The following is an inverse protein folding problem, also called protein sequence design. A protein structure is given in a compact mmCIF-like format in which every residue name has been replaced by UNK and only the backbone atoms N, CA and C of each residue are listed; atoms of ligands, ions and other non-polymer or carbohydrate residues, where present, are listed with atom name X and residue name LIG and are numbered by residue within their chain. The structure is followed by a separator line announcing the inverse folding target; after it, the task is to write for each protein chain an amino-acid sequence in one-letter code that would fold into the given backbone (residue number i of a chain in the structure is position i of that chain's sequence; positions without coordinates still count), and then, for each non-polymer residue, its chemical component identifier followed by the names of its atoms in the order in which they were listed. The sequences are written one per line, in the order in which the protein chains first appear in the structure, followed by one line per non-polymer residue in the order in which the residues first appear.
data_IF_551108305706
#
_entry.id   IF_551108305706
#
_cell.length_a   1.000
_cell.length_b   1.000
_cell.length_c   1.000
_cell.angle_alpha   90.00
_cell.angle_beta   90.00
_cell.angle_gamma   90.00
#
_symmetry.space_group_name_H-M   'P 1'
#
loop_
_entity.id
_entity.type
_entity.pdbx_description
1 polymer ?
#
# COMPACT_ATOMS: atom_id res chain seq x y z
N UNK A 1 25.80 -4.98 6.24
CA UNK A 1 27.23 -4.66 5.38
C UNK A 1 27.11 -3.34 4.62
N UNK A 2 27.15 -1.99 5.36
CA UNK A 2 26.77 -0.74 4.99
C UNK A 2 27.57 -0.35 3.45
N UNK A 3 28.60 -1.17 3.39
CA UNK A 3 29.69 -0.89 1.80
C UNK A 3 28.52 -1.31 0.61
N UNK A 4 27.68 -2.07 1.29
CA UNK A 4 26.95 -2.32 -0.34
C UNK A 4 25.71 -1.80 -0.36
N UNK A 5 25.48 -0.54 0.26
CA UNK A 5 24.62 0.28 -0.34
C UNK A 5 25.15 1.05 -1.31
N UNK A 6 26.16 2.03 -0.99
CA UNK A 6 26.43 3.37 -1.58
C UNK A 6 26.69 2.65 -2.77
N UNK A 7 27.05 1.62 -3.96
CA UNK A 7 27.64 0.81 -5.02
C UNK A 7 26.52 0.95 -5.77
N UNK A 8 25.41 0.54 -5.02
CA UNK A 8 24.06 0.33 -5.64
C UNK A 8 23.42 1.05 -6.32
N UNK A 9 23.58 2.59 -5.06
CA UNK A 9 22.64 3.93 -5.30
C UNK A 9 23.75 4.65 -6.75
N UNK A 10 24.68 4.29 -6.72
CA UNK A 10 25.45 4.46 -8.14
C UNK A 10 25.52 4.02 -8.85
N UNK A 11 25.01 2.81 -8.83
CA UNK A 11 24.76 1.72 -10.55
C UNK A 11 23.29 1.99 -10.68
N UNK A 12 22.23 2.64 -9.90
CA UNK A 12 20.66 2.96 -10.39
C UNK A 12 20.77 4.13 -10.64
N UNK A 13 22.11 5.04 -10.49
CA UNK A 13 22.20 6.07 -11.06
C UNK A 13 22.21 6.42 -12.69
N UNK A 14 23.45 5.45 -13.23
CA UNK A 14 23.92 5.22 -14.65
C UNK A 14 22.53 4.54 -15.16
N UNK A 15 22.25 3.45 -14.45
CA UNK A 15 21.11 2.91 -15.22
C UNK A 15 19.85 3.51 -15.60
N UNK A 16 19.63 4.61 -14.68
CA UNK A 16 18.37 5.18 -14.50
C UNK A 16 18.86 6.29 -15.84
N UNK A 17 20.08 6.45 -16.27
CA UNK A 17 20.48 7.54 -17.08
C UNK A 17 20.46 6.63 -18.56
N UNK A 18 20.63 5.53 -18.68
CA UNK A 18 20.34 4.59 -19.81
C UNK A 18 19.22 4.63 -20.18
N UNK A 19 18.59 4.03 -19.19
CA UNK A 19 17.20 3.86 -19.74
C UNK A 19 16.05 4.78 -19.65
N UNK A 20 16.33 5.87 -19.26
CA UNK A 20 15.72 7.30 -19.40
C UNK A 20 15.34 7.64 -20.63
N UNK A 21 16.19 7.76 -21.62
CA UNK A 21 15.13 7.50 -22.75
C UNK A 21 14.03 6.77 -23.68
N UNK A 22 14.17 4.97 -23.09
CA UNK A 22 12.75 4.46 -23.74
C UNK A 22 12.35 4.45 -22.39
N UNK A 23 12.31 4.99 -21.12
CA UNK A 23 11.41 4.71 -20.38
C UNK A 23 10.38 6.22 -20.26
N UNK A 24 10.88 7.74 -20.70
CA UNK A 24 10.35 8.73 -21.09
C UNK A 24 9.37 7.94 -22.50
N UNK A 25 9.63 7.42 -23.49
CA UNK A 25 9.36 6.62 -24.82
C UNK A 25 8.03 6.13 -24.61
N UNK A 26 8.23 5.32 -23.11
CA UNK A 26 7.16 4.33 -22.82
C UNK A 26 6.14 5.24 -21.66
N UNK A 27 6.56 5.99 -20.78
CA UNK A 27 5.77 6.90 -19.65
C UNK A 27 4.56 7.63 -20.84
N UNK A 28 5.75 8.20 -21.74
CA UNK A 28 4.98 8.93 -22.63
C UNK A 28 3.48 8.37 -23.34
N UNK A 29 3.69 6.86 -23.78
CA UNK A 29 3.37 6.53 -24.53
C UNK A 29 1.51 5.43 -23.07
N UNK A 30 2.27 5.30 -22.06
CA UNK A 30 1.62 4.81 -20.96
C UNK A 30 0.64 5.78 -20.69
N UNK A 31 1.23 7.35 -20.54
CA UNK A 31 0.69 8.02 -20.32
C UNK A 31 -0.58 8.67 -21.16
N UNK A 32 -0.74 8.01 -22.25
CA UNK A 32 -1.94 8.35 -23.38
C UNK A 32 -3.00 7.34 -23.28
N UNK A 33 -4.62 8.12 -22.93
CA UNK A 33 -5.73 7.61 -22.07
C UNK A 33 -6.45 5.82 -22.96
N UNK A 34 -5.93 5.69 -24.26
CA UNK A 34 -6.18 4.67 -24.84
C UNK A 34 -5.11 3.27 -24.14
N UNK A 35 -3.82 3.70 -23.92
CA UNK A 35 -2.90 2.87 -23.49
C UNK A 35 -3.19 2.70 -21.82
N UNK A 36 -3.27 3.62 -21.12
CA UNK A 36 -3.45 3.68 -20.22
C UNK A 36 -4.85 2.26 -19.39
N UNK A 37 -6.20 2.87 -20.66
CA UNK A 37 -6.89 2.00 -20.30
C UNK A 37 -6.63 0.66 -20.50
N UNK A 38 -5.67 -0.13 -21.93
CA UNK A 38 -5.48 -1.05 -22.23
C UNK A 38 -4.47 -1.96 -21.17
N UNK A 39 -3.71 -1.67 -20.33
CA UNK A 39 -3.11 -1.64 -19.49
C UNK A 39 -3.87 -1.99 -18.40
N UNK A 40 -4.99 -1.10 -17.90
CA UNK A 40 -5.81 -1.59 -16.66
C UNK A 40 -6.82 -2.95 -16.96
N UNK A 41 -7.07 -3.24 -18.30
CA UNK A 41 -7.60 -4.47 -18.41
C UNK A 41 -6.78 -5.66 -18.10
N UNK A 42 -5.58 -5.38 -17.82
CA UNK A 42 -4.66 -6.55 -17.39
C UNK A 42 -5.07 -6.68 -15.79
N UNK A 43 -5.07 -5.03 -14.61
CA UNK A 43 -5.29 -5.50 -13.39
C UNK A 43 -7.32 -5.96 -13.07
N UNK A 44 -7.71 -4.71 -13.83
CA UNK A 44 -9.41 -5.15 -13.53
C UNK A 44 -9.70 -6.77 -14.29
N UNK A 45 -10.84 -7.11 -13.47
CA UNK A 45 -11.53 -8.46 -14.10
C UNK A 45 -12.69 -7.49 -14.79
N UNK A 46 -13.69 -6.47 -14.37
CA UNK A 46 -14.44 -5.88 -14.77
C UNK A 46 -14.19 -4.88 -15.70
N UNK A 47 -14.39 -4.96 -16.72
CA UNK A 47 -13.99 -3.78 -17.80
C UNK A 47 -14.63 -2.56 -17.95
N UNK A 48 -16.33 -3.23 -17.57
CA UNK A 48 -17.10 -1.71 -17.04
C UNK A 48 -16.73 -0.32 -16.41
N UNK A 49 -15.58 -1.03 -15.04
CA UNK A 49 -14.72 -0.41 -14.07
C UNK A 49 -14.02 0.60 -14.58
N UNK A 50 -13.43 0.34 -15.86
CA UNK A 50 -12.47 1.06 -16.54
C UNK A 50 -13.11 2.49 -17.10
N UNK A 51 -13.55 3.47 -16.37
CA UNK A 51 -13.99 4.54 -17.10
C UNK A 51 -13.48 5.79 -17.15
N UNK A 52 -14.08 6.48 -17.77
CA UNK A 52 -13.12 7.63 -18.00
C UNK A 52 -12.46 8.71 -16.80
N UNK A 53 -13.62 8.79 -15.76
CA UNK A 53 -13.24 9.25 -14.39
C UNK A 53 -11.96 8.44 -13.63
N UNK A 54 -11.74 7.54 -13.99
CA UNK A 54 -10.53 7.06 -13.50
C UNK A 54 -9.51 6.33 -14.10
N UNK A 55 -9.61 6.76 -15.57
CA UNK A 55 -8.35 6.59 -16.53
C UNK A 55 -8.11 8.36 -16.30
N UNK A 56 -8.87 9.13 -16.24
CA UNK A 56 -8.35 10.92 -16.07
C UNK A 56 -7.68 11.01 -14.71
N UNK A 57 -8.20 10.35 -13.45
CA UNK A 57 -7.63 10.39 -12.01
C UNK A 57 -6.10 9.66 -11.75
N UNK A 58 -5.94 8.93 -12.39
CA UNK A 58 -4.44 7.58 -13.09
C UNK A 58 -3.68 8.75 -13.51
N UNK A 59 -3.99 9.64 -14.93
CA UNK A 59 -3.43 10.09 -15.78
C UNK A 59 -2.82 11.17 -15.15
N UNK A 60 -3.81 11.84 -14.72
CA UNK A 60 -4.01 13.82 -13.90
C UNK A 60 -2.17 13.68 -13.58
N UNK A 61 -1.92 13.04 -12.32
CA UNK A 61 -0.61 12.78 -11.33
C UNK A 61 0.55 12.67 -12.75
N UNK A 62 0.48 11.68 -13.42
CA UNK A 62 1.49 11.44 -14.39
C UNK A 62 2.26 12.69 -15.71
N UNK A 63 0.78 13.70 -15.61
CA UNK A 63 1.16 14.93 -16.19
C UNK A 63 2.16 15.71 -15.32
N UNK A 64 2.15 15.72 -14.38
CA UNK A 64 2.44 16.70 -13.25
C UNK A 64 4.39 16.94 -13.82
N UNK A 65 4.53 17.64 -13.19
CA UNK A 65 6.32 17.82 -13.30
C UNK A 65 6.84 17.11 -12.18
N UNK A 66 8.02 16.30 -12.77
CA UNK A 66 8.58 15.24 -12.07
C UNK A 66 7.84 13.74 -12.27
N UNK A 67 6.76 13.59 -12.69
CA UNK A 67 6.30 12.41 -13.04
C UNK A 67 6.80 11.30 -13.83
N UNK A 68 7.73 11.41 -14.45
CA UNK A 68 9.01 10.59 -15.14
C UNK A 68 10.28 10.15 -14.17
N UNK A 69 10.17 10.88 -13.31
CA UNK A 69 11.29 10.52 -12.19
C UNK A 69 10.64 9.87 -11.18
N UNK A 70 9.49 9.98 -11.16
CA UNK A 70 8.80 9.56 -10.26
C UNK A 70 8.21 7.83 -10.53
N UNK A 71 8.02 7.56 -11.88
CA UNK A 71 7.70 6.53 -12.75
C UNK A 71 9.53 5.28 -12.79
N UNK A 72 10.22 6.29 -13.08
CA UNK A 72 11.83 6.15 -12.98
C UNK A 72 11.56 5.47 -11.80
N UNK A 73 11.54 5.98 -10.53
CA UNK A 73 11.76 5.42 -9.55
C UNK A 73 10.90 4.25 -8.99
N UNK A 74 9.20 4.07 -9.63
CA UNK A 74 8.55 2.80 -9.08
C UNK A 74 9.30 1.76 -9.75
N UNK A 75 9.90 1.59 -11.41
CA UNK A 75 10.45 0.79 -11.88
C UNK A 75 11.18 0.09 -12.05
N UNK A 76 12.24 0.70 -11.24
CA UNK A 76 13.36 0.39 -10.87
C UNK A 76 13.71 0.16 -9.76
N UNK A 77 12.80 0.23 -8.97
CA UNK A 77 13.16 0.38 -7.54
C UNK A 77 13.29 -1.21 -7.07
N UNK A 78 14.50 -2.06 -6.70
CA UNK A 78 14.77 -3.06 -6.50
C UNK A 78 15.37 -3.37 -5.29
N UNK A 79 14.77 -2.37 -4.52
CA UNK A 79 15.94 -2.08 -2.88
C UNK A 79 14.53 -2.06 -1.89
N UNK A 80 13.64 -2.13 -2.12
CA UNK A 80 12.34 -1.85 -0.93
C UNK A 80 12.07 -3.79 -0.47
N UNK A 81 11.57 -3.39 1.35
CA UNK A 81 11.40 -4.93 1.78
C UNK A 81 10.20 -5.20 0.75
N UNK A 82 9.94 -6.01 0.55
CA UNK A 82 9.27 -7.00 0.34
C UNK A 82 7.43 -7.49 1.16
N UNK A 83 6.42 -7.79 0.95
CA UNK A 83 5.52 -7.99 1.51
C UNK A 83 5.97 -8.91 3.17
N UNK A 84 6.54 -10.23 2.14
CA UNK A 84 7.23 -11.07 3.42
C UNK A 84 7.73 -10.38 4.48
N UNK A 85 8.98 -9.76 3.84
CA UNK A 85 9.68 -8.66 5.20
C UNK A 85 8.89 -8.07 6.03
N UNK A 86 7.71 -7.80 5.62
CA UNK A 86 6.88 -6.91 6.36
C UNK A 86 6.43 -7.87 7.33
N UNK A 87 5.48 -8.96 6.77
CA UNK A 87 4.59 -9.97 7.46
C UNK A 87 5.80 -10.52 8.70
N UNK A 88 6.68 -10.73 8.17
CA UNK A 88 7.51 -11.29 9.47
C UNK A 88 7.87 -10.71 11.02
N UNK A 89 7.71 -9.38 10.76
CA UNK A 89 8.38 -8.34 12.04
C UNK A 89 6.89 -7.61 12.58
N UNK A 90 5.87 -7.70 11.44
CA UNK A 90 4.57 -6.97 12.27
C UNK A 90 3.77 -7.84 13.19
N UNK A 91 3.63 -6.74 14.17
CA UNK A 91 3.25 -8.04 15.50
C UNK A 91 1.21 -7.99 15.90
N UNK A 92 0.58 -6.77 14.87
CA UNK A 92 -0.73 -6.64 15.10
C UNK A 92 -1.24 -7.78 13.99
N UNK A 93 -2.39 -8.03 14.33
CA UNK A 93 -3.41 -8.66 13.83
C UNK A 93 -3.31 -7.98 12.13
N UNK A 94 -3.23 -8.63 11.13
CA UNK A 94 -3.07 -8.74 9.69
C UNK A 94 -4.33 -9.67 9.46
N UNK A 95 -5.02 -8.85 8.11
CA UNK A 95 -6.11 -9.75 6.87
C UNK A 95 -5.27 -9.02 5.97
N UNK A 96 -5.36 -10.22 5.25
CA UNK A 96 -4.88 -10.11 3.66
C UNK A 96 -6.39 -10.08 2.71
N UNK A 97 -6.90 -9.56 2.09
CA UNK A 97 -8.17 -9.25 1.14
C UNK A 97 -7.22 -9.42 -0.40
N UNK A 98 -8.07 -10.36 -1.25
CA UNK A 98 -7.55 -10.72 -2.81
C UNK A 98 -8.44 -10.80 -3.69
N UNK A 99 -8.28 -10.36 -4.63
CA UNK A 99 -9.07 -10.68 -5.75
C UNK A 99 -8.61 -12.40 -6.71
N UNK A 100 -9.89 -12.89 -6.52
CA UNK A 100 -9.64 -14.55 -7.08
C UNK A 100 -9.06 -14.51 -8.79
N UNK A 101 -9.28 -13.76 -9.53
CA UNK A 101 -9.04 -13.05 -10.83
C UNK A 101 -8.07 -12.34 -11.14
N UNK A 102 -6.96 -11.78 -10.02
CA UNK A 102 -5.95 -11.34 -10.19
C UNK A 102 -4.99 -12.08 -11.23
N UNK A 103 -4.53 -11.01 -12.45
CA UNK A 103 -3.98 -11.67 -13.46
C UNK A 103 -2.40 -11.05 -13.19
N UNK A 104 -1.91 -10.00 -12.26
CA UNK A 104 -0.86 -9.31 -12.34
C UNK A 104 -0.35 -9.74 -10.95
N UNK A 105 -0.76 -10.29 -10.15
CA UNK A 105 -0.35 -11.67 -8.94
C UNK A 105 -1.17 -12.80 -8.73
N UNK A 106 -1.27 -13.74 -9.54
CA UNK A 106 -1.73 -14.92 -9.12
C UNK A 106 -1.94 -15.39 -7.48
N UNK A 107 -3.38 -15.20 -7.57
CA UNK A 107 -3.82 -15.89 -5.90
C UNK A 107 -2.64 -16.88 -5.33
N UNK A 108 -2.36 -17.84 -6.08
CA UNK A 108 -1.17 -18.99 -5.26
C UNK A 108 0.11 -18.38 -4.88
N UNK A 109 0.27 -17.28 -5.33
CA UNK A 109 1.33 -16.14 -4.53
C UNK A 109 0.68 -15.32 -3.11
N UNK A 110 -0.33 -15.14 -3.23
CA UNK A 110 -0.65 -14.02 -2.45
C UNK A 110 -1.35 -15.41 -1.01
N UNK A 111 -1.99 -16.61 -1.52
CA UNK A 111 -2.46 -17.80 -0.31
C UNK A 111 -0.83 -18.11 0.27
N UNK A 112 0.44 -18.35 -0.10
CA UNK A 112 1.56 -17.92 0.50
C UNK A 112 1.60 -17.27 1.85
N UNK A 113 1.61 -15.99 1.88
CA UNK A 113 1.37 -15.02 2.73
C UNK A 113 0.31 -15.52 3.60
N UNK A 114 -0.50 -16.50 3.63
CA UNK A 114 -1.56 -16.66 4.71
C UNK A 114 -0.39 -17.70 5.81
N UNK A 115 0.49 -17.94 5.63
CA UNK A 115 1.24 -18.90 6.72
C UNK A 115 2.16 -18.32 7.58
N UNK A 116 1.89 -16.68 7.57
CA UNK A 116 2.91 -15.90 8.30
C UNK A 116 1.66 -15.50 9.60
N UNK A 117 2.75 -15.98 10.83
CA UNK A 117 2.30 -15.62 12.57
C UNK A 117 1.03 -14.73 12.39
N UNK A 118 1.11 -13.67 11.72
CA UNK A 118 0.51 -12.27 11.90
C UNK A 118 -0.69 -12.18 11.34
N UNK A 119 -0.80 -13.11 10.26
CA UNK A 119 -1.59 -12.81 8.93
C UNK A 119 -3.28 -13.58 9.73
N UNK A 120 -3.96 -12.93 10.36
CA UNK A 120 -5.25 -14.04 11.27
C UNK A 120 -6.13 -14.35 9.74
N UNK A 121 -6.02 -13.71 8.47
CA UNK A 121 -7.52 -14.20 7.64
C UNK A 121 -6.81 -13.50 6.28
N UNK A 122 -7.10 -14.68 5.65
CA UNK A 122 -7.10 -14.14 4.09
C UNK A 122 -8.25 -14.10 3.18
N UNK A 123 -8.79 -13.30 2.88
CA UNK A 123 -9.97 -13.16 2.82
C UNK A 123 -9.81 -12.88 1.07
N UNK A 124 -10.65 -14.03 -0.33
CA UNK A 124 -10.78 -14.00 -1.15
C UNK A 124 -12.08 -13.22 -1.77
N UNK A 125 -11.70 -12.73 -2.62
CA UNK A 125 -12.97 -11.72 -3.07
C UNK A 125 -13.84 -12.71 -4.63
N UNK A 126 -14.70 -13.31 -4.69
CA UNK A 126 -14.98 -13.78 -6.16
C UNK A 126 -14.94 -13.04 -7.39
N UNK A 127 -14.38 -13.71 -8.62
CA UNK A 127 -14.76 -12.24 -9.73
C UNK A 127 -14.18 -10.85 -9.75
N UNK A 128 -12.91 -10.48 -8.87
CA UNK A 128 -12.59 -9.55 -8.76
C UNK A 128 -10.70 -10.20 -9.22
N UNK A 129 -10.65 -8.25 -9.45
CA UNK A 129 -9.09 -8.45 -10.11
C UNK A 129 -8.24 -8.05 -9.33
N UNK A 130 -7.45 -7.15 -9.54
CA UNK A 130 -6.19 -6.60 -9.17
C UNK A 130 -6.22 -5.40 -8.01
N UNK A 131 -7.51 -4.88 -8.23
CA UNK A 131 -7.96 -4.04 -7.13
C UNK A 131 -9.32 -4.31 -6.38
N UNK A 132 -9.14 -5.44 -5.51
CA UNK A 132 -10.55 -4.95 -4.66
C UNK A 132 -10.96 -3.95 -4.12
N UNK A 133 -10.08 -2.93 -3.54
CA UNK A 133 -10.38 -1.78 -3.42
C UNK A 133 -11.76 -0.67 -4.41
N UNK A 134 -11.04 -0.73 -5.63
CA UNK A 134 -11.72 0.11 -6.29
C UNK A 134 -12.93 -1.15 -7.58
N UNK A 135 -12.51 -2.25 -7.53
CA UNK A 135 -13.41 -3.29 -8.35
C UNK A 135 -15.06 -3.90 -7.22
N UNK A 136 -14.40 -4.17 -6.09
CA UNK A 136 -15.61 -4.17 -5.00
C UNK A 136 -15.52 -3.80 -3.74
N UNK A 137 -15.88 -2.21 -4.35
CA UNK A 137 -15.59 -0.98 -2.93
C UNK A 137 -16.50 -1.64 -1.91
N UNK A 138 -18.08 -1.60 -2.14
CA UNK A 138 -18.58 -2.21 -1.01
C UNK A 138 -18.49 -3.00 -0.10
N UNK A 139 -17.91 -4.63 -1.16
CA UNK A 139 -17.48 -5.76 -0.64
C UNK A 139 -15.89 -5.24 0.13
N UNK A 140 -15.24 -4.74 0.17
CA UNK A 140 -13.87 -4.61 0.18
C UNK A 140 -13.62 -3.56 1.48
N UNK A 141 -15.08 -2.64 1.86
CA UNK A 141 -15.45 -1.57 2.86
C UNK A 141 -16.10 -2.15 3.88
N UNK A 142 -16.63 -3.47 3.97
CA UNK A 142 -17.68 -3.97 4.84
C UNK A 142 -16.48 -4.87 5.26
N UNK A 143 -15.78 -5.66 4.96
CA UNK A 143 -14.65 -6.65 5.08
C UNK A 143 -13.55 -5.72 6.05
N UNK A 144 -13.12 -4.66 5.20
CA UNK A 144 -12.29 -3.84 5.94
C UNK A 144 -12.78 -3.20 7.69
N UNK A 145 -14.36 -2.84 7.53
CA UNK A 145 -14.43 -2.32 8.70
C UNK A 145 -15.04 -3.52 10.02
N UNK A 146 -15.60 -4.19 8.77
CA UNK A 146 -15.32 -5.95 10.53
C UNK A 146 -14.35 -6.23 10.47
N UNK A 147 -13.26 -6.10 10.09
CA UNK A 147 -11.79 -6.65 10.90
C UNK A 147 -11.42 -5.62 11.79
N UNK A 148 -11.66 -4.28 11.60
CA UNK A 148 -11.29 -2.68 12.44
C UNK A 148 -12.17 -2.99 13.24
N UNK A 149 -13.41 -2.79 13.35
CA UNK A 149 -14.48 -3.51 14.72
C UNK A 149 -13.88 -4.46 15.19
N UNK A 150 -13.77 -5.88 14.45
CA UNK A 150 -13.20 -6.44 15.92
C UNK A 150 -11.77 -6.42 16.54
N UNK A 151 -10.76 -5.56 16.22
CA UNK A 151 -9.74 -5.13 17.07
C UNK A 151 -10.03 -3.97 17.40
N UNK A 152 -10.43 -3.46 17.02
CA UNK A 152 -10.83 -1.39 17.88
C UNK A 152 -11.45 -2.14 19.20
N UNK A 153 -12.42 -2.74 19.51
CA UNK A 153 -13.14 -3.25 20.65
C UNK A 153 -12.23 -3.84 21.59
N UNK A 154 -11.36 -4.22 21.87
CA UNK A 154 -10.40 -4.84 22.70
C UNK A 154 -9.19 -3.58 23.51
N UNK A 155 -9.54 -2.24 22.92
CA UNK A 155 -8.75 -1.29 23.59
C UNK A 155 -9.47 -0.68 24.35
N UNK A 156 -11.21 -0.83 24.94
CA UNK A 156 -12.01 -0.31 26.09
C UNK A 156 -11.79 -0.98 26.67
N UNK A 157 -10.98 -1.31 28.13
CA UNK A 157 -11.45 -1.68 29.25
C UNK A 157 -9.67 -1.56 29.83
N UNK A 158 -9.38 -0.48 30.10
CA UNK A 158 -8.53 -0.26 31.29
C UNK A 158 -8.45 1.34 31.56
N UNK A 159 -9.63 2.35 32.01
CA UNK A 159 -9.45 3.05 32.54
C UNK A 159 -10.74 3.71 33.84
N UNK A 160 -10.08 2.54 34.94
CA UNK A 160 -10.74 2.50 36.61
C UNK A 160 -9.91 2.82 37.16
N UNK A 161 -9.95 4.06 38.19
CA UNK A 161 -9.93 4.30 39.43
C UNK A 161 -9.05 4.17 39.76
N UNK A 162 -8.35 5.54 39.91
CA UNK A 162 -7.43 6.23 41.16
C UNK A 162 -7.95 7.74 40.92
N UNK A 163 -8.62 8.16 41.67
CA UNK A 163 -9.00 9.79 41.87
C UNK A 163 -9.51 9.76 43.12
N UNK A 164 -9.05 9.68 43.92
CA UNK A 164 -8.64 9.97 45.43
C UNK A 164 -8.23 10.75 46.27
N UNK A 165 -8.03 12.16 46.30
CA UNK A 165 -8.02 12.45 46.80
C UNK A 165 -6.15 13.20 47.63
N UNK A 166 -5.68 14.19 47.72
CA UNK A 166 -5.42 15.30 48.83
C UNK A 166 -5.21 16.89 48.33
N UNK A 167 -5.89 17.35 48.70
CA UNK A 167 -5.89 19.01 48.43
C UNK A 167 -4.82 19.85 49.74
N UNK A 168 -4.07 20.65 49.10
CA UNK A 168 -3.93 21.82 49.88
C UNK A 168 -2.65 21.84 50.81
N UNK A 169 -1.66 22.97 51.34
CA UNK A 169 -1.85 24.19 50.19
C UNK A 169 -0.61 25.14 50.32
N UNK A 170 -0.46 26.37 49.63
CA UNK A 170 0.82 26.74 49.44
C UNK A 170 1.44 27.89 49.92
N UNK A 171 3.17 27.49 49.90
CA UNK A 171 4.12 28.22 51.02
C UNK A 171 4.98 28.65 49.53
N UNK A 172 5.68 29.89 49.33
CA UNK A 172 5.97 30.52 50.29
C UNK A 172 7.59 31.45 49.69
N UNK A 173 7.23 32.62 49.13
CA UNK A 173 8.69 33.23 49.12
C UNK A 173 9.41 32.68 49.95
N UNK A 174 10.65 32.30 49.15
CA UNK A 174 12.27 33.57 49.58
C UNK A 174 13.51 32.94 48.79
N UNK A 175 14.60 34.10 48.96
CA UNK A 175 16.03 33.69 47.98
C UNK A 175 16.71 32.65 48.16
N UNK A 176 17.66 32.44 47.27
CA UNK A 176 18.86 31.96 47.87
C UNK A 176 19.75 32.51 46.28
#
# INVERSE_FOLDING_TARGET
QPFLAAERVAYSSCLCKQLRPLASFFFTNLSNPQTLKKVLKLAYQDEEKIDDQLVQALRAPALEPGALDVFLAFITYDTGPIPEDFLEVIQQPTMIVWGENDQLEPIKIGRTLADFSSVEEFVVLPGVGHCPQDEAPEQANEIVKAFVERHSSASTISEGEEAASLVHPPQGEHCG
#
